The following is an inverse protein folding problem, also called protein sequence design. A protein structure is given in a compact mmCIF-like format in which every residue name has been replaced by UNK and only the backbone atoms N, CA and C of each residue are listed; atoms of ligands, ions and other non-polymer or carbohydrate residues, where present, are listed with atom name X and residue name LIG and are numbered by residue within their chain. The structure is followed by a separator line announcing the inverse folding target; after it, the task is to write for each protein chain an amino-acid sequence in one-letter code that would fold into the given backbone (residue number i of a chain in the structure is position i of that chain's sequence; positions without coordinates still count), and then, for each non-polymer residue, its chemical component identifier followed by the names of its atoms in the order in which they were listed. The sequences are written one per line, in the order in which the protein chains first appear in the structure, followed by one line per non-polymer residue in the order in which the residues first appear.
data_IF_832379586378
#
_entry.id   IF_832379586378
#
_cell.length_a   1.000
_cell.length_b   1.000
_cell.length_c   1.000
_cell.angle_alpha   90.00
_cell.angle_beta   90.00
_cell.angle_gamma   90.00
#
_symmetry.space_group_name_H-M   'P 1'
#
loop_
_entity.id
_entity.type
_entity.pdbx_description
1 polymer ?
#
# COMPACT_ATOMS: atom_id res chain seq x y z
N UNK A 1 12.09 14.48 21.28
CA UNK A 1 12.17 14.88 19.73
C UNK A 1 11.08 15.32 19.37
N UNK A 2 10.97 17.17 19.32
CA UNK A 2 9.71 17.70 18.64
C UNK A 2 9.60 17.21 17.46
N UNK A 3 8.29 16.37 16.88
CA UNK A 3 7.71 15.78 16.01
C UNK A 3 7.67 17.13 14.64
N UNK A 4 8.00 17.35 13.92
CA UNK A 4 7.50 18.61 12.62
C UNK A 4 6.08 18.60 12.63
N UNK A 5 5.93 20.35 12.64
CA UNK A 5 4.22 20.18 11.97
C UNK A 5 4.10 19.63 10.67
N UNK A 6 2.77 19.30 10.91
CA UNK A 6 2.32 18.21 9.74
C UNK A 6 1.60 19.23 9.02
N UNK A 7 2.03 18.87 7.60
CA UNK A 7 1.13 19.58 6.59
C UNK A 7 -0.38 19.91 6.67
N UNK A 8 -1.00 20.97 6.26
CA UNK A 8 -2.23 20.68 6.13
C UNK A 8 -2.60 19.75 4.16
N UNK A 9 -1.55 20.15 3.00
CA UNK A 9 -1.80 19.35 2.09
C UNK A 9 -0.77 18.51 1.88
N UNK A 10 -1.02 17.22 1.30
CA UNK A 10 -0.47 16.23 0.85
C UNK A 10 0.59 16.81 -0.42
N UNK A 11 2.32 16.06 -0.81
CA UNK A 11 2.75 15.98 -1.83
C UNK A 11 2.04 15.63 -2.86
N UNK A 12 1.51 16.23 -3.72
CA UNK A 12 1.13 15.56 -4.90
C UNK A 12 1.24 14.13 -5.39
N UNK A 13 2.76 14.12 -5.61
CA UNK A 13 3.44 13.15 -5.39
C UNK A 13 3.45 11.91 -5.28
N UNK A 14 3.76 12.71 -3.53
CA UNK A 14 3.20 11.20 -2.61
C UNK A 14 1.90 10.54 -2.51
N UNK A 15 1.24 11.39 -3.03
CA UNK A 15 -0.74 10.92 -3.04
C UNK A 15 -0.42 10.35 -3.71
N UNK A 16 0.03 10.60 -5.37
CA UNK A 16 -0.06 9.75 -6.74
C UNK A 16 0.49 8.32 -6.36
N UNK A 17 1.82 8.59 -5.77
CA UNK A 17 2.68 7.27 -5.33
C UNK A 17 1.76 6.33 -4.56
N UNK A 18 1.10 6.32 -3.71
CA UNK A 18 0.77 5.91 -2.69
C UNK A 18 -0.62 5.18 -3.39
N UNK A 19 -1.80 6.23 -3.99
CA UNK A 19 -2.94 5.77 -4.12
C UNK A 19 -3.20 4.87 -5.54
N UNK A 20 -2.53 6.03 -6.37
CA UNK A 20 -2.58 5.46 -7.89
C UNK A 20 -1.68 4.87 -8.45
N UNK A 21 -0.12 4.75 -8.49
CA UNK A 21 0.77 4.86 -9.65
C UNK A 21 0.99 3.02 -9.28
N UNK A 22 0.92 2.34 -7.96
CA UNK A 22 1.62 1.34 -7.31
C UNK A 22 0.52 0.47 -7.81
N UNK A 23 -0.63 1.18 -7.54
CA UNK A 23 -2.12 0.07 -7.52
C UNK A 23 -2.33 0.09 -9.40
N UNK A 24 -2.54 1.00 -9.67
CA UNK A 24 -2.57 1.05 -11.19
C UNK A 24 -1.65 -0.06 -12.07
N UNK A 25 -0.27 -0.33 -11.40
CA UNK A 25 0.79 -1.01 -11.73
C UNK A 25 0.73 -2.70 -11.75
N UNK A 26 -0.28 -2.57 -10.35
CA UNK A 26 -0.53 -3.95 -9.58
C UNK A 26 -1.85 -4.74 -10.45
N UNK A 27 -2.73 -3.80 -10.65
CA UNK A 27 -4.12 -3.96 -11.10
C UNK A 27 -3.40 -4.14 -12.59
N UNK A 28 -2.61 -3.77 -13.41
CA UNK A 28 -2.55 -3.91 -15.01
C UNK A 28 -2.27 -4.97 -15.16
N UNK A 29 -1.38 -5.55 -14.29
CA UNK A 29 -0.53 -6.82 -13.99
C UNK A 29 -0.29 -7.35 -13.37
N UNK A 30 -0.94 -8.07 -12.34
CA UNK A 30 -0.48 -8.20 -10.97
C UNK A 30 0.58 -9.68 -11.22
N UNK A 31 0.78 -10.67 -11.98
CA UNK A 31 1.69 -11.50 -11.92
C UNK A 31 3.00 -10.60 -12.53
N UNK A 32 3.10 -9.65 -13.50
CA UNK A 32 4.12 -9.05 -13.49
C UNK A 32 4.17 -8.25 -12.60
N UNK A 33 3.83 -7.55 -11.84
CA UNK A 33 4.09 -6.93 -10.66
C UNK A 33 4.51 -7.86 -9.73
N UNK A 34 3.94 -8.50 -9.10
CA UNK A 34 4.68 -9.62 -8.04
C UNK A 34 5.93 -10.20 -8.46
N UNK A 35 6.17 -10.49 -9.56
CA UNK A 35 7.31 -10.98 -10.44
C UNK A 35 8.42 -9.53 -9.84
N UNK A 36 8.29 -8.80 -10.56
CA UNK A 36 8.94 -8.04 -10.68
C UNK A 36 9.46 -6.88 -9.44
N UNK A 37 8.30 -7.08 -8.87
CA UNK A 37 8.39 -6.80 -7.35
C UNK A 37 9.68 -7.23 -6.94
N UNK A 38 9.63 -8.97 -6.79
CA UNK A 38 10.69 -10.01 -6.11
C UNK A 38 11.85 -9.48 -7.14
N UNK A 39 12.08 -9.16 -7.88
CA UNK A 39 13.59 -9.31 -8.95
C UNK A 39 14.41 -9.02 -8.13
N UNK A 40 15.57 -8.68 -8.97
CA UNK A 40 17.00 -8.08 -9.05
C UNK A 40 16.69 -6.39 -9.38
N UNK A 41 16.00 -6.56 -10.36
CA UNK A 41 15.30 -4.94 -11.11
C UNK A 41 14.23 -4.16 -10.14
N UNK A 42 13.87 -4.88 -8.94
CA UNK A 42 13.05 -4.43 -8.07
C UNK A 42 12.78 -3.03 -8.02
N UNK A 43 14.42 -2.39 -7.79
CA UNK A 43 15.16 -1.01 -7.53
C UNK A 43 14.66 -0.30 -8.54
N UNK A 44 15.02 -0.82 -9.81
CA UNK A 44 14.73 0.21 -11.13
C UNK A 44 13.11 0.32 -11.02
N UNK A 45 12.59 -0.65 -10.97
CA UNK A 45 11.16 -0.36 -11.42
C UNK A 45 10.78 0.85 -10.37
N UNK A 46 10.91 0.51 -8.84
CA UNK A 46 10.33 1.58 -8.56
C UNK A 46 10.80 3.07 -8.87
N UNK A 47 12.10 3.47 -9.02
CA UNK A 47 12.80 4.44 -9.39
C UNK A 47 12.33 4.90 -10.86
N UNK A 48 11.44 4.44 -11.77
CA UNK A 48 10.97 4.48 -13.07
C UNK A 48 9.72 4.54 -12.54
N UNK A 49 8.88 4.07 -11.59
CA UNK A 49 7.91 4.52 -10.91
C UNK A 49 7.74 6.10 -10.49
N UNK A 50 8.74 6.07 -9.75
CA UNK A 50 8.69 7.53 -9.08
C UNK A 50 9.18 8.18 -10.05
N UNK A 51 9.67 8.39 -10.63
CA UNK A 51 10.41 9.09 -11.94
C UNK A 51 9.35 9.87 -13.01
N UNK A 52 8.15 8.95 -13.15
CA UNK A 52 7.02 8.72 -14.24
C UNK A 52 5.97 9.80 -12.81
N UNK A 53 6.26 9.45 -11.93
CA UNK A 53 4.79 10.51 -10.92
C UNK A 53 5.58 11.79 -10.42
N UNK A 54 6.55 11.75 -10.39
CA UNK A 54 7.56 13.12 -10.52
C UNK A 54 7.09 14.24 -11.31
N UNK A 55 7.11 13.36 -13.14
CA UNK A 55 6.71 14.34 -14.31
C UNK A 55 5.26 14.73 -13.90
N UNK A 56 4.47 14.09 -13.67
CA UNK A 56 2.95 14.30 -13.64
C UNK A 56 2.94 15.28 -12.06
N UNK A 57 2.91 15.06 -11.37
CA UNK A 57 2.83 16.16 -9.83
C UNK A 57 3.60 17.17 -10.44
N UNK A 58 4.54 16.99 -10.95
CA UNK A 58 5.45 18.75 -10.85
C UNK A 58 5.12 19.63 -10.04
N UNK A 59 5.31 18.99 -8.62
CA UNK A 59 5.74 19.29 -7.45
C UNK A 59 6.93 20.00 -6.83
N UNK A 60 7.92 19.64 -7.50
CA UNK A 60 9.20 19.75 -7.36
C UNK A 60 10.17 19.19 -5.74
N UNK A 61 9.55 17.91 -5.58
CA UNK A 61 9.69 16.77 -4.72
C UNK A 61 10.74 15.87 -5.02
N UNK A 62 12.08 15.86 -4.50
CA UNK A 62 12.72 14.62 -4.68
C UNK A 62 12.73 13.79 -3.62
N UNK A 63 12.67 12.28 -3.82
CA UNK A 63 12.37 11.50 -3.12
C UNK A 63 13.52 10.81 -3.15
N UNK A 64 14.78 10.35 -2.01
CA UNK A 64 15.59 9.70 -1.89
C UNK A 64 14.58 8.27 -1.95
N UNK A 65 15.52 7.53 -2.95
CA UNK A 65 15.18 6.22 -3.43
C UNK A 65 15.65 4.74 -2.45
N UNK A 66 16.41 5.24 -1.15
CA UNK A 66 16.61 4.34 0.01
C UNK A 66 15.93 4.86 0.89
N UNK A 67 14.46 6.00 0.60
CA UNK A 67 13.18 5.53 1.79
C UNK A 67 12.40 4.91 1.19
N UNK A 68 12.44 4.26 -0.18
CA UNK A 68 11.37 3.16 -0.56
C UNK A 68 12.13 1.94 0.14
N UNK A 69 10.62 1.05 0.86
CA UNK A 69 11.18 -0.23 0.97
C UNK A 69 10.50 -1.40 0.79
N UNK A 70 11.12 -2.23 -0.10
CA UNK A 70 9.85 -3.22 -0.73
C UNK A 70 10.05 -4.61 0.26
N UNK A 71 8.72 -4.88 0.70
CA UNK A 71 9.38 -6.67 1.43
C UNK A 71 8.01 -7.84 0.44
N UNK A 72 8.71 -8.89 0.45
CA UNK A 72 8.31 -9.65 0.01
C UNK A 72 7.49 -10.56 1.27
N UNK A 73 6.04 -10.84 1.76
CA UNK A 73 5.72 -11.75 2.13
C UNK A 73 4.64 -12.50 1.86
N UNK A 74 4.01 -12.91 3.34
CA UNK A 74 2.47 -13.70 3.17
C UNK A 74 1.82 -13.62 4.25
N UNK A 75 0.76 -12.87 3.84
CA UNK A 75 -0.66 -12.76 4.43
C UNK A 75 -1.63 -13.73 4.57
N UNK A 76 -2.05 -14.48 5.38
CA UNK A 76 -2.93 -15.60 5.34
C UNK A 76 -2.82 -16.73 4.01
N UNK A 77 -1.57 -17.28 4.08
CA UNK A 77 -0.96 -18.00 2.98
C UNK A 77 -0.75 -17.38 1.17
N UNK A 78 -1.19 -16.01 1.65
CA UNK A 78 -1.77 -15.19 0.30
C UNK A 78 -0.29 -14.44 -0.01
N UNK A 79 0.44 -14.28 -1.19
CA UNK A 79 1.38 -13.77 -1.99
C UNK A 79 1.15 -12.51 -1.46
N UNK A 80 1.87 -11.39 -1.17
CA UNK A 80 1.92 -10.08 -0.41
C UNK A 80 3.45 -9.72 -0.84
N UNK A 81 3.19 -8.11 -1.44
CA UNK A 81 4.09 -6.78 -1.60
C UNK A 81 3.82 -5.99 -0.74
N UNK A 82 4.62 -5.51 0.61
CA UNK A 82 4.21 -4.40 1.28
C UNK A 82 5.70 -3.38 0.52
N UNK A 83 5.29 -2.21 0.36
CA UNK A 83 5.72 -1.17 0.10
C UNK A 83 6.07 0.51 1.36
N UNK A 84 6.82 0.62 1.81
CA UNK A 84 7.08 1.63 2.88
C UNK A 84 7.39 2.67 1.71
N UNK A 85 6.81 3.72 1.96
CA UNK A 85 7.17 5.01 1.44
C UNK A 85 8.05 5.90 2.17
N UNK A 86 8.64 6.92 1.62
CA UNK A 86 9.30 8.13 2.54
C UNK A 86 8.32 8.43 2.92
N UNK A 87 8.85 8.93 4.60
CA UNK A 87 7.88 9.19 5.73
C UNK A 87 7.09 10.41 5.26
N UNK A 88 5.39 10.21 6.06
CA UNK A 88 4.01 11.36 5.54
C UNK A 88 4.45 12.65 6.32
N UNK A 89 3.68 13.59 5.73
CA UNK A 89 4.51 14.93 6.09
C UNK A 89 3.05 15.65 6.12
N UNK A 90 1.79 15.08 5.68
CA UNK A 90 0.73 15.58 5.89
C UNK A 90 -0.35 14.60 5.59
N UNK A 91 -1.24 14.66 6.17
CA UNK A 91 -2.64 13.64 6.08
C UNK A 91 -2.93 13.40 4.61
N UNK A 92 -3.38 11.97 4.40
CA UNK A 92 -3.73 11.27 3.50
C UNK A 92 -2.44 10.74 2.65
N UNK A 93 -1.03 11.21 3.38
CA UNK A 93 0.02 10.67 2.86
C UNK A 93 0.22 9.35 3.29
N UNK A 94 0.97 8.18 2.36
CA UNK A 94 1.42 6.72 2.99
C UNK A 94 2.23 6.38 3.58
N UNK A 95 2.16 6.02 4.91
CA UNK A 95 3.44 5.36 5.20
C UNK A 95 3.78 3.98 4.74
N UNK A 96 2.50 3.36 4.47
CA UNK A 96 2.84 1.80 3.65
C UNK A 96 1.62 1.77 3.13
N UNK A 97 1.91 0.79 1.75
CA UNK A 97 0.61 0.19 1.26
C UNK A 97 1.17 -1.32 1.04
N UNK A 98 -0.11 -2.72 0.84
CA UNK A 98 0.06 -3.51 1.05
C UNK A 98 -0.64 -3.98 -0.49
N UNK A 99 0.14 -4.69 -1.63
CA UNK A 99 -0.45 -5.87 -3.06
C UNK A 99 -0.40 -6.87 -2.05
N UNK A 100 -1.66 -7.86 -1.91
CA UNK A 100 -2.44 -8.62 -1.42
C UNK A 100 -2.91 -9.54 -2.58
N UNK A 101 -2.67 -10.88 -3.20
CA UNK A 101 -3.12 -11.68 -4.16
C UNK A 101 -4.39 -12.01 -3.14
N UNK A 102 -5.66 -12.31 -4.12
CA UNK A 102 -6.83 -12.58 -3.46
C UNK A 102 -6.65 -14.51 -3.48
N UNK A 103 -5.71 -15.12 -4.43
CA UNK A 103 -5.30 -16.26 -4.33
C UNK A 103 -4.08 -16.88 -3.66
N UNK A 104 -4.32 -17.75 -2.39
CA UNK A 104 -3.04 -18.29 -2.03
C UNK A 104 -2.09 -19.63 -3.06
N UNK A 105 -0.93 -19.52 -2.51
CA UNK A 105 0.42 -20.01 -3.75
C UNK A 105 -0.14 -21.22 -3.63
N UNK A 106 -0.57 -21.99 -3.38
CA UNK A 106 -1.65 -23.44 -3.55
C UNK A 106 -2.04 -23.37 -4.50
N UNK A 107 -3.09 -22.41 -4.91
CA UNK A 107 -4.08 -21.56 -6.55
C UNK A 107 -3.71 -20.92 -7.36
N UNK A 108 -2.19 -20.32 -7.61
CA UNK A 108 -1.69 -19.67 -8.37
C UNK A 108 -0.90 -20.79 -9.32
N UNK A 109 -0.93 -21.97 -9.09
CA UNK A 109 -0.35 -23.25 -10.06
C UNK A 109 -1.40 -23.93 -10.94
N UNK A 110 -2.84 -23.42 -10.73
CA UNK A 110 -3.95 -23.76 -11.33
C UNK A 110 -4.85 -22.48 -11.98
N UNK A 111 -3.83 -21.61 -11.90
CA UNK A 111 -4.54 -20.48 -12.66
C UNK A 111 -4.28 -19.83 -14.18
N UNK A 112 -4.32 -21.10 -14.77
CA UNK A 112 -3.62 -21.06 -16.38
C UNK A 112 -5.16 -20.15 -17.13
N UNK A 113 -5.31 -19.31 -17.52
CA UNK A 113 -6.36 -18.46 -18.13
C UNK A 113 -7.03 -17.91 -17.18
N UNK A 114 -6.85 -17.70 -15.57
CA UNK A 114 -7.89 -16.86 -14.71
C UNK A 114 -7.08 -15.77 -14.61
N UNK A 115 -8.01 -14.86 -14.48
CA UNK A 115 -8.01 -13.34 -14.04
C UNK A 115 -7.40 -13.56 -12.60
N UNK A 116 -6.36 -13.25 -12.48
CA UNK A 116 -5.12 -12.92 -10.99
C UNK A 116 -5.95 -11.38 -10.53
N UNK A 117 -6.45 -11.88 -9.26
CA UNK A 117 -6.96 -10.40 -8.68
C UNK A 117 -6.33 -9.97 -7.41
N UNK A 118 -5.73 -8.87 -6.95
CA UNK A 118 -5.85 -8.42 -6.07
C UNK A 118 -5.93 -7.75 -4.58
N UNK A 119 -6.23 -6.96 -3.56
CA UNK A 119 -6.89 -6.78 -2.56
C UNK A 119 -5.13 -5.24 -2.62
N UNK A 120 -5.90 -4.23 -2.59
CA UNK A 120 -4.98 -2.94 -2.26
C UNK A 120 -5.72 -2.04 -1.10
N UNK A 121 -4.13 -2.19 -0.26
CA UNK A 121 -4.39 -1.84 1.36
C UNK A 121 -3.47 -0.68 1.55
N UNK A 122 -3.84 0.44 2.11
CA UNK A 122 -2.48 1.64 2.72
C UNK A 122 -2.77 2.12 3.91
N UNK A 123 -1.80 2.33 4.58
CA UNK A 123 -1.81 2.92 5.93
C UNK A 123 -1.09 4.41 6.03
N UNK A 124 -2.17 5.48 6.06
CA UNK A 124 -1.98 6.73 6.13
C UNK A 124 -2.17 7.54 6.71
N UNK A 125 -1.01 8.58 7.19
CA UNK A 125 -1.35 9.67 8.24
C UNK A 125 -2.82 10.35 8.02
N UNK A 126 -3.49 10.32 9.75
CA UNK A 126 -4.57 11.39 9.52
C UNK A 126 -4.52 11.97 10.62
N UNK A 127 -5.59 12.78 10.64
CA UNK A 127 -5.90 13.66 12.07
C UNK A 127 -6.92 12.96 12.48
N UNK A 128 -7.01 12.77 14.11
CA UNK A 128 -7.57 11.83 14.93
C UNK A 128 -8.75 13.45 15.40
N UNK A 129 -9.78 12.65 16.03
CA UNK A 129 -11.46 13.78 16.55
C UNK A 129 -10.46 14.59 18.02
N UNK A 130 -9.83 13.81 18.48
CA UNK A 130 -8.92 14.54 19.33
C UNK A 130 -7.80 16.05 19.29
N UNK A 131 -7.89 16.13 17.79
CA UNK A 131 -7.09 16.69 17.11
C UNK A 131 -5.26 15.84 17.46
N UNK A 132 -4.96 14.86 17.90
CA UNK A 132 -3.98 14.20 17.36
C UNK A 132 -3.32 13.35 16.26
N UNK A 133 -2.51 12.99 16.02
CA UNK A 133 -1.85 12.32 14.41
C UNK A 133 -2.62 10.97 14.81
N UNK A 134 -2.70 10.05 13.70
CA UNK A 134 -2.72 8.53 13.79
C UNK A 134 -2.66 8.01 12.66
N UNK A 135 -3.21 7.08 12.30
CA UNK A 135 -3.14 6.33 10.95
C UNK A 135 -4.58 5.69 10.83
N UNK A 136 -4.74 5.73 9.32
CA UNK A 136 -6.00 5.15 8.76
C UNK A 136 -5.21 4.15 8.20
N UNK A 137 -5.97 3.26 8.35
CA UNK A 137 -5.97 1.88 7.37
C UNK A 137 -6.80 1.30 6.83
N UNK A 138 -7.14 1.24 5.69
CA UNK A 138 -7.75 1.92 4.10
C UNK A 138 -7.75 0.80 3.06
N UNK A 139 -8.96 0.12 2.28
CA UNK A 139 -8.52 -0.21 0.86
C UNK A 139 -9.11 0.27 0.04
N UNK A 140 -8.82 -0.19 -1.52
CA UNK A 140 -9.63 0.61 -2.47
C UNK A 140 -9.96 -0.96 -3.31
N UNK A 141 -11.57 -0.60 -3.66
CA UNK A 141 -12.42 -1.38 -4.55
C UNK A 141 -12.95 -0.52 -5.66
N UNK A 142 -12.22 -0.66 -6.67
CA UNK A 142 -12.64 0.10 -7.84
C UNK A 142 -11.73 1.16 -7.99
N UNK A 143 -12.69 2.10 -8.17
CA UNK A 143 -12.37 3.31 -7.73
C UNK A 143 -12.82 4.52 -6.29
N UNK A 144 -13.17 2.97 -5.65
CA UNK A 144 -13.63 3.77 -4.37
C UNK A 144 -12.70 3.52 -3.36
N UNK A 145 -12.11 4.60 -1.95
CA UNK A 145 -11.27 4.50 -0.95
C UNK A 145 -12.46 4.03 0.49
N UNK A 146 -11.60 3.16 1.04
CA UNK A 146 -12.81 2.85 2.41
C UNK A 146 -11.82 2.63 3.37
N UNK A 147 -12.53 3.53 4.34
CA UNK A 147 -11.50 3.65 5.80
C UNK A 147 -12.23 2.33 6.21
N UNK A 148 -10.88 1.71 6.97
CA UNK A 148 -10.95 0.42 7.46
C UNK A 148 -10.86 0.10 8.77
N UNK A 149 -10.21 0.83 9.38
CA UNK A 149 -9.31 0.58 10.96
C UNK A 149 -8.62 1.83 11.30
N UNK A 150 -8.88 2.32 12.45
CA UNK A 150 -7.57 3.13 13.05
C UNK A 150 -6.03 2.42 13.98
N UNK A 151 -5.09 3.38 13.72
CA UNK A 151 -3.84 2.59 14.06
C UNK A 151 -3.47 3.54 14.97
N UNK A 152 -3.05 3.79 16.27
CA UNK A 152 -2.50 4.60 17.14
C UNK A 152 -0.76 5.13 16.67
N UNK A 153 -0.19 5.52 17.04
CA UNK A 153 1.51 6.36 16.76
C UNK A 153 2.70 4.73 16.63
N UNK A 154 1.82 4.02 16.94
CA UNK A 154 3.32 2.67 16.81
C UNK A 154 2.73 2.23 14.98
N UNK A 155 2.85 3.37 14.39
CA UNK A 155 2.87 2.03 12.91
C UNK A 155 3.91 1.81 12.37
N UNK A 156 3.93 0.61 12.40
CA UNK A 156 5.65 -0.39 11.56
C UNK A 156 4.61 -0.79 11.08
N UNK A 157 5.35 -1.92 10.24
CA UNK A 157 4.89 -2.70 9.22
C UNK A 157 4.26 -3.72 9.75
N UNK A 158 5.16 -4.68 10.86
CA UNK A 158 4.57 -5.88 11.52
C UNK A 158 3.02 -5.28 12.42
N UNK A 159 2.62 -3.87 12.78
CA UNK A 159 1.32 -3.56 13.10
C UNK A 159 0.22 -3.36 11.71
N UNK A 160 0.78 -3.17 10.54
CA UNK A 160 -0.06 -2.87 9.73
C UNK A 160 -0.31 -4.28 8.62
N UNK A 161 0.78 -5.44 8.49
CA UNK A 161 0.29 -6.79 8.76
C UNK A 161 -0.63 -7.71 9.49
N UNK A 162 -0.71 -7.51 10.60
CA UNK A 162 -1.68 -7.41 11.55
C UNK A 162 -3.07 -6.95 11.18
N UNK A 163 -3.37 -5.80 10.87
CA UNK A 163 -4.74 -4.99 9.95
C UNK A 163 -5.03 -6.09 9.18
N UNK A 164 -4.42 -6.21 7.59
CA UNK A 164 -4.54 -6.74 6.70
C UNK A 164 -5.05 -8.31 7.25
N UNK A 165 -4.22 -8.83 8.41
CA UNK A 165 -4.62 -10.41 8.48
C UNK A 165 -6.36 -10.55 8.72
N UNK A 166 -6.41 -9.22 9.82
CA UNK A 166 -7.13 -9.22 10.43
C UNK A 166 -8.86 -9.15 10.04
N UNK A 167 -8.47 -8.48 8.74
CA UNK A 167 -9.29 -7.76 7.95
C UNK A 167 -9.98 -9.05 6.92
N UNK A 168 -9.00 -9.65 6.49
CA UNK A 168 -8.96 -10.74 5.32
C UNK A 168 -9.54 -11.79 6.11
N UNK A 169 -9.65 -12.00 7.76
CA UNK A 169 -10.05 -13.28 8.31
C UNK A 169 -11.29 -12.60 8.60
N UNK A 170 -11.81 -11.56 8.93
CA UNK A 170 -13.13 -10.98 9.33
C UNK A 170 -13.86 -11.04 7.92
N UNK A 171 -13.18 -10.80 6.47
CA UNK A 171 -13.91 -11.67 5.42
C UNK A 171 -14.31 -12.57 5.02
N UNK A 172 -13.49 -13.26 5.67
CA UNK A 172 -13.73 -14.86 5.27
C UNK A 172 -14.92 -15.41 6.38
N UNK A 173 -14.87 -14.35 7.38
CA UNK A 173 -16.05 -15.28 8.21
C UNK A 173 -17.50 -14.58 7.71
N UNK A 174 -17.87 -13.14 7.37
CA UNK A 174 -18.90 -12.42 6.80
C UNK A 174 -19.34 -13.66 5.44
N UNK A 175 -18.40 -14.01 4.28
CA UNK A 175 -18.43 -14.55 3.51
C UNK A 175 -19.32 -16.52 3.90
N UNK A 176 -18.97 -16.97 4.63
CA UNK A 176 -19.65 -18.26 5.20
C UNK A 176 -20.85 -17.91 5.79
N UNK A 177 -21.26 -16.66 5.89
CA UNK A 177 -22.45 -16.59 6.92
C UNK A 177 -24.14 -15.58 5.47
N UNK A 178 -23.54 -15.81 4.53
CA UNK A 178 -24.49 -15.77 3.54
C UNK A 178 -24.91 -16.76 2.39
#
# INVERSE_FOLDING_TARGET
MTQAPINEEPRHSHYLLGHEAFRQAAEQDPEFFFHMMGSEQQANAVAQLVERVKSIANDGIDYDLNDFKVQLTQVEQRPTVIIQLPLPQAYIECLYLAVVSQHEFSELQNMEGKEHKISYYTLELMEREDGGSGFAFCTWEGESHFFLAELDADANMLNFVELIKAYIAHQAESANES
#
